data_IF_153475124236
#
_entry.id   IF_153475124236
#
_cell.length_a   1.000
_cell.length_b   1.000
_cell.length_c   1.000
_cell.angle_alpha   90.00
_cell.angle_beta   90.00
_cell.angle_gamma   90.00
#
_symmetry.space_group_name_H-M   'P 1'
#
loop_
_entity.id
_entity.type
_entity.pdbx_description
1 polymer ?
#
# COMPACT_ATOMS: atom_id res chain seq x y z
N UNK A 1 -11.67 -4.39 10.42
CA UNK A 1 -11.45 -4.93 8.86
C UNK A 1 -11.15 -6.25 8.90
N UNK A 2 -11.93 -6.79 7.56
CA UNK A 2 -11.60 -8.18 7.54
C UNK A 2 -10.49 -8.60 6.05
N UNK A 3 -10.24 -9.73 6.11
CA UNK A 3 -9.17 -9.76 4.78
C UNK A 3 -9.99 -10.62 4.06
N UNK A 4 -10.20 -10.15 2.63
CA UNK A 4 -10.90 -10.71 1.83
C UNK A 4 -10.26 -11.96 1.17
N UNK A 5 -9.03 -11.38 0.60
CA UNK A 5 -8.26 -12.42 0.22
C UNK A 5 -6.57 -11.87 -0.53
N UNK A 6 -5.65 -12.70 -0.64
CA UNK A 6 -3.88 -12.44 -0.60
C UNK A 6 -4.14 -12.21 -2.29
N UNK A 7 -3.57 -10.52 -2.02
CA UNK A 7 -3.87 -9.97 -3.60
C UNK A 7 -2.11 -10.48 -4.32
N UNK A 8 -1.49 -9.98 -3.79
CA UNK A 8 -0.02 -10.24 -4.37
C UNK A 8 1.27 -10.60 -3.02
N UNK A 9 2.35 -10.85 -3.59
CA UNK A 9 3.64 -11.18 -3.17
C UNK A 9 4.79 -10.37 -3.98
N UNK A 10 5.10 -9.34 -3.30
CA UNK A 10 6.05 -8.54 -3.70
C UNK A 10 7.76 -8.57 -3.63
N UNK A 11 8.38 -8.92 -4.32
CA UNK A 11 10.04 -9.22 -3.76
C UNK A 11 11.18 -8.27 -4.47
N UNK A 12 11.96 -7.24 -3.92
CA UNK A 12 12.60 -6.28 -4.56
C UNK A 12 13.97 -6.72 -3.77
N UNK A 13 15.32 -6.56 -4.46
CA UNK A 13 16.41 -6.81 -4.30
C UNK A 13 17.43 -5.25 -3.49
N UNK A 14 17.73 -4.44 -2.60
CA UNK A 14 18.41 -3.38 -2.81
C UNK A 14 20.26 -3.77 -2.66
N UNK A 15 20.69 -4.19 -3.99
CA UNK A 15 22.07 -4.63 -3.75
C UNK A 15 23.29 -3.53 -3.13
N UNK A 16 22.70 -1.95 -2.95
CA UNK A 16 23.56 -0.62 -2.63
C UNK A 16 23.89 -0.99 -0.79
N UNK A 17 22.86 -1.63 -0.47
CA UNK A 17 22.87 -1.87 1.00
C UNK A 17 22.65 -3.14 1.36
N UNK A 18 22.49 -4.25 0.63
CA UNK A 18 22.32 -5.94 0.88
C UNK A 18 21.44 -6.21 1.60
N UNK A 19 20.21 -5.80 0.92
CA UNK A 19 19.14 -5.97 2.03
C UNK A 19 18.09 -6.57 0.98
N UNK A 20 16.98 -8.04 1.16
CA UNK A 20 16.01 -8.30 0.19
C UNK A 20 14.60 -7.93 1.08
N UNK A 21 14.00 -7.61 0.13
CA UNK A 21 12.41 -7.30 0.96
C UNK A 21 11.64 -7.96 0.40
N UNK A 22 10.19 -8.26 1.31
CA UNK A 22 8.90 -9.12 0.75
C UNK A 22 8.20 -8.22 1.46
N UNK A 23 7.02 -7.94 0.13
CA UNK A 23 5.86 -7.21 0.77
C UNK A 23 4.58 -8.21 0.57
N UNK A 24 3.83 -8.18 1.35
CA UNK A 24 2.05 -8.80 1.21
C UNK A 24 1.21 -8.41 1.42
N UNK A 25 0.70 -7.78 0.14
CA UNK A 25 -0.94 -7.28 -0.54
C UNK A 25 -1.80 -8.21 0.29
N UNK A 26 -3.36 -7.57 0.50
CA UNK A 26 -4.29 -8.11 0.80
C UNK A 26 -5.35 -7.45 0.50
N UNK A 27 -6.40 -7.82 -0.09
CA UNK A 27 -7.26 -7.10 -0.44
C UNK A 27 -8.31 -7.68 1.10
N UNK A 28 -9.13 -5.85 1.41
CA UNK A 28 -9.38 -6.13 2.82
C UNK A 28 -11.10 -5.02 2.97
N UNK A 29 -11.92 -5.42 3.69
CA UNK A 29 -12.81 -4.67 3.46
C UNK A 29 -12.92 -4.11 5.04
N UNK A 30 -13.11 -2.97 4.87
CA UNK A 30 -13.81 -1.78 6.36
C UNK A 30 -14.67 -2.25 6.59
N UNK A 31 -15.11 -3.13 7.22
CA UNK A 31 -16.27 -3.61 8.31
C UNK A 31 -16.70 -2.43 9.91
N UNK A 32 -15.55 -1.42 10.08
CA UNK A 32 -15.96 -0.39 10.88
C UNK A 32 -14.38 0.30 11.04
N UNK A 33 -14.62 1.12 12.22
CA UNK A 33 -13.88 2.17 12.59
C UNK A 33 -13.52 3.64 12.25
N UNK A 34 -12.62 4.48 12.40
CA UNK A 34 -12.99 6.32 11.94
C UNK A 34 -11.47 6.09 11.24
N UNK A 35 -10.82 6.92 9.82
CA UNK A 35 -9.25 7.26 9.34
C UNK A 35 -9.28 8.05 10.73
N UNK A 36 -7.75 6.65 11.32
CA UNK A 36 -6.73 7.66 12.33
C UNK A 36 -5.67 7.37 11.66
N UNK A 37 -4.73 8.74 11.80
CA UNK A 37 -3.26 8.85 11.41
C UNK A 37 -2.64 7.73 12.78
N UNK A 38 -2.17 6.61 12.73
CA UNK A 38 -1.05 6.37 13.91
C UNK A 38 0.21 5.91 13.33
N UNK A 39 1.10 7.11 13.52
CA UNK A 39 1.90 7.01 12.96
C UNK A 39 3.00 7.38 13.93
N UNK A 40 4.10 6.56 14.35
CA UNK A 40 4.83 6.78 15.85
C UNK A 40 5.85 7.32 15.14
N UNK A 41 6.62 7.26 14.54
CA UNK A 41 7.75 7.30 13.30
C UNK A 41 7.76 8.60 12.16
N UNK A 42 6.30 9.55 12.62
CA UNK A 42 6.03 10.44 11.65
C UNK A 42 6.21 10.13 10.35
N UNK A 43 6.55 9.61 9.55
CA UNK A 43 6.94 9.34 8.08
C UNK A 43 5.60 9.67 7.30
N UNK A 44 4.36 9.00 7.74
CA UNK A 44 2.89 9.17 6.93
C UNK A 44 2.49 11.24 6.88
N UNK A 45 2.65 11.96 6.36
CA UNK A 45 2.18 13.01 6.26
C UNK A 45 0.55 13.28 6.44
N UNK A 46 -0.48 12.39 5.40
CA UNK A 46 -1.38 12.19 4.88
C UNK A 46 -1.81 10.50 5.04
N UNK A 47 -3.40 10.88 5.15
CA UNK A 47 -4.03 9.40 4.52
C UNK A 47 -5.33 10.02 4.22
N UNK A 48 -5.62 9.96 2.96
CA UNK A 48 -6.50 9.93 2.04
C UNK A 48 -7.52 8.30 1.80
N UNK A 49 -8.80 8.13 1.31
CA UNK A 49 -9.31 7.18 0.69
C UNK A 49 -9.56 8.00 -1.06
N UNK A 50 -9.09 7.14 -1.90
CA UNK A 50 -8.56 7.70 -3.11
C UNK A 50 -9.65 6.78 -4.08
N UNK A 51 -10.37 7.62 -4.91
CA UNK A 51 -10.85 6.62 -6.10
C UNK A 51 -9.95 6.16 -7.00
N UNK A 52 -10.70 5.15 -7.90
CA UNK A 52 -9.83 4.13 -8.72
C UNK A 52 -9.48 5.55 -9.80
N UNK A 53 -10.21 5.95 -10.59
CA UNK A 53 -9.87 7.19 -10.86
C UNK A 53 -8.72 8.07 -10.83
N UNK A 54 -8.45 8.80 -9.41
CA UNK A 54 -7.55 9.70 -8.90
C UNK A 54 -6.50 8.52 -8.68
N UNK A 55 -6.21 7.29 -8.37
CA UNK A 55 -5.07 6.27 -8.37
C UNK A 55 -4.83 6.33 -9.62
N UNK A 56 -5.30 6.79 -10.73
CA UNK A 56 -4.58 6.00 -11.76
C UNK A 56 -3.35 7.76 -12.19
N UNK A 57 -4.14 8.76 -11.92
CA UNK A 57 -3.01 9.60 -12.38
C UNK A 57 -2.25 10.23 -10.52
N UNK A 58 -2.15 9.54 -9.68
CA UNK A 58 -1.08 9.19 -8.58
C UNK A 58 0.54 9.35 -8.78
N UNK A 59 1.52 9.89 -8.51
CA UNK A 59 2.61 9.92 -8.84
C UNK A 59 2.86 8.76 -7.96
N UNK A 60 2.91 7.32 -7.66
CA UNK A 60 3.64 6.07 -6.86
C UNK A 60 4.97 5.63 -7.31
N UNK A 61 5.29 6.56 -5.43
CA UNK A 61 6.98 5.80 -5.60
C UNK A 61 6.90 4.36 -6.34
N UNK A 62 6.40 3.60 -6.64
CA UNK A 62 6.16 2.48 -7.37
C UNK A 62 5.46 2.38 -7.96
N UNK A 63 5.67 2.89 -9.64
CA UNK A 63 4.85 3.22 -10.81
C UNK A 63 3.88 1.52 -11.01
N UNK A 64 4.94 0.42 -11.06
CA UNK A 64 4.42 -0.77 -11.23
C UNK A 64 3.35 -1.43 -10.15
N UNK A 65 3.04 -0.42 -9.32
CA UNK A 65 2.07 -1.12 -8.50
C UNK A 65 0.69 -0.96 -8.36
N UNK A 66 0.50 -0.03 -9.70
CA UNK A 66 -0.99 0.57 -10.09
C UNK A 66 -1.13 -0.07 -11.02
N UNK A 67 -0.89 -1.27 -11.33
CA UNK A 67 -1.55 -2.40 -11.95
C UNK A 67 -2.68 -3.49 -10.83
N UNK A 68 -2.15 -3.77 -10.09
CA UNK A 68 -2.74 -4.93 -9.24
C UNK A 68 -3.83 -3.51 -8.10
N UNK A 69 -3.10 -2.74 -8.26
CA UNK A 69 -4.39 -1.96 -6.99
C UNK A 69 -5.41 -1.23 -7.56
N UNK A 70 -5.38 -1.23 -9.48
CA UNK A 70 -7.33 -1.07 -10.05
C UNK A 70 -8.12 -2.43 -9.99
#
# INVERSE_FOLDING_TARGET
MEVVEKLKVKQATYEQINVAVEAHYFLVNVVGGKRNLQDPDNLIYDIAWKDVEELKTLELTFPEDQEFLM
#
